data_IF_656740181902
#
_entry.id   IF_656740181902
#
_cell.length_a   1.000
_cell.length_b   1.000
_cell.length_c   1.000
_cell.angle_alpha   90.00
_cell.angle_beta   90.00
_cell.angle_gamma   90.00
#
_symmetry.space_group_name_H-M   'P 1'
#
loop_
_entity.id
_entity.type
_entity.pdbx_description
1 polymer ?
#
# COMPACT_ATOMS: atom_id res chain seq x y z
N UNK A 1 14.76 -1.05 22.33
CA UNK A 1 14.01 -2.32 21.89
C UNK A 1 13.05 -2.16 20.22
N UNK A 2 12.69 -0.98 20.15
CA UNK A 2 11.81 -0.81 19.01
C UNK A 2 12.72 -0.52 17.49
N UNK A 3 13.84 0.33 18.22
CA UNK A 3 15.17 0.28 16.75
C UNK A 3 15.60 -1.46 16.15
N UNK A 4 15.74 -1.99 17.12
CA UNK A 4 16.25 -3.36 17.30
C UNK A 4 15.60 -4.15 16.32
N UNK A 5 14.19 -4.38 16.50
CA UNK A 5 12.87 -4.96 15.75
C UNK A 5 13.15 -4.29 14.45
N UNK A 6 12.93 -2.77 14.21
CA UNK A 6 12.98 -2.30 12.69
C UNK A 6 14.50 -2.65 12.14
N UNK A 7 15.23 -2.98 12.61
CA UNK A 7 16.62 -3.50 11.75
C UNK A 7 16.90 -5.18 11.73
N UNK A 8 16.33 -5.83 12.86
CA UNK A 8 15.46 -7.03 12.05
C UNK A 8 15.12 -7.35 10.85
N UNK A 9 14.19 -6.55 10.82
CA UNK A 9 13.07 -6.96 9.77
C UNK A 9 13.28 -6.14 8.21
N UNK A 10 14.76 -5.09 8.51
CA UNK A 10 15.00 -4.83 7.32
C UNK A 10 16.32 -5.21 7.28
N UNK A 11 16.92 -6.75 7.66
CA UNK A 11 18.23 -7.08 7.74
C UNK A 11 19.52 -6.07 8.14
N UNK A 12 19.53 -5.20 8.26
CA UNK A 12 20.83 -4.15 8.70
C UNK A 12 20.42 -2.99 9.45
N UNK A 13 21.50 -2.49 10.30
CA UNK A 13 21.37 -1.38 11.34
C UNK A 13 21.60 -0.27 10.52
N UNK A 14 20.46 1.03 11.33
CA UNK A 14 20.27 2.01 11.08
C UNK A 14 21.00 3.26 11.99
N UNK A 15 21.58 4.43 10.97
CA UNK A 15 21.35 5.51 12.17
C UNK A 15 20.36 6.21 13.04
N UNK A 16 20.81 6.70 14.07
CA UNK A 16 19.48 6.91 14.87
C UNK A 16 19.09 8.32 14.37
N UNK A 17 19.59 9.05 13.13
CA UNK A 17 18.90 10.38 12.21
C UNK A 17 17.86 9.13 11.56
N UNK A 18 18.18 7.91 10.88
CA UNK A 18 17.15 7.53 10.27
C UNK A 18 16.46 6.79 11.16
N UNK A 19 16.52 6.27 12.10
CA UNK A 19 15.26 5.90 13.11
C UNK A 19 14.82 7.15 13.66
N UNK A 20 14.77 8.08 14.17
CA UNK A 20 14.22 9.18 14.14
C UNK A 20 12.70 9.56 12.97
N UNK A 21 13.73 9.58 11.79
CA UNK A 21 12.87 9.98 10.83
C UNK A 21 11.72 8.46 9.86
N UNK A 22 11.82 7.63 10.83
CA UNK A 22 11.28 6.26 11.29
C UNK A 22 9.99 6.51 11.96
N UNK A 23 10.54 7.06 13.15
CA UNK A 23 9.33 7.29 14.22
C UNK A 23 8.36 8.40 13.94
N UNK A 24 9.06 9.64 13.04
CA UNK A 24 7.88 10.92 12.97
C UNK A 24 7.21 10.27 12.10
N UNK A 25 7.66 9.98 11.34
CA UNK A 25 6.51 9.22 9.99
C UNK A 25 5.46 8.52 10.71
N UNK A 26 5.67 7.21 11.76
CA UNK A 26 4.98 6.62 12.57
C UNK A 26 3.89 7.36 13.43
N UNK A 27 4.55 8.22 14.31
CA UNK A 27 3.57 9.41 14.65
C UNK A 27 2.58 10.21 13.91
N UNK A 28 3.06 10.85 12.45
CA UNK A 28 2.50 11.26 11.92
C UNK A 28 1.42 10.82 11.02
N UNK A 29 1.75 9.84 10.89
CA UNK A 29 0.73 8.99 9.59
C UNK A 29 -0.05 7.61 10.46
N UNK A 30 0.22 7.37 11.54
CA UNK A 30 -0.02 6.16 12.24
C UNK A 30 -1.02 6.22 13.53
N UNK A 31 -0.44 7.49 14.21
CA UNK A 31 -0.73 8.22 16.17
C UNK A 31 0.27 7.16 16.39
N UNK A 32 1.16 6.83 16.44
CA UNK A 32 2.25 6.10 17.22
C UNK A 32 2.82 6.61 18.16
N UNK A 33 2.63 5.74 19.13
CA UNK A 33 2.92 6.43 20.92
C UNK A 33 3.97 5.01 20.99
N UNK A 34 5.36 4.86 21.03
CA UNK A 34 6.25 4.58 21.96
C UNK A 34 5.96 3.41 22.55
N UNK A 35 5.11 3.62 23.88
CA UNK A 35 4.50 3.11 25.07
C UNK A 35 3.12 2.43 24.67
N UNK A 36 2.68 2.61 23.87
CA UNK A 36 1.59 1.71 23.08
C UNK A 36 1.39 0.14 23.07
N UNK A 37 0.72 -0.80 23.07
CA UNK A 37 0.61 -2.13 23.18
C UNK A 37 0.79 -2.50 21.65
N UNK A 38 0.58 -2.04 20.68
CA UNK A 38 0.58 -2.00 19.11
C UNK A 38 1.89 -1.48 18.52
N UNK A 39 2.85 -0.83 19.32
CA UNK A 39 4.27 -0.28 18.83
C UNK A 39 5.05 -1.07 18.16
N UNK A 40 5.01 -2.59 18.83
CA UNK A 40 5.95 -3.19 18.44
C UNK A 40 5.77 -3.77 16.85
N UNK A 41 3.85 -4.44 17.12
CA UNK A 41 3.54 -4.19 15.70
C UNK A 41 3.55 -3.71 14.53
N UNK A 42 3.63 -2.60 15.07
CA UNK A 42 3.41 -1.50 13.38
C UNK A 42 5.14 -1.05 13.36
N UNK A 43 6.01 -1.64 13.77
CA UNK A 43 7.38 -1.00 13.64
C UNK A 43 7.63 -2.06 12.89
N UNK A 44 7.49 -3.73 13.39
CA UNK A 44 7.87 -4.61 12.32
C UNK A 44 7.29 -4.37 11.11
N UNK A 45 5.52 -4.35 10.69
CA UNK A 45 5.23 -3.95 9.53
C UNK A 45 5.72 -3.20 8.56
N UNK A 46 6.01 -2.01 9.51
CA UNK A 46 6.65 -1.02 9.16
C UNK A 46 8.45 -1.51 8.15
N UNK A 47 8.99 -2.14 9.06
CA UNK A 47 10.37 -2.70 8.76
C UNK A 47 10.04 -3.90 7.26
N UNK A 48 9.07 -4.84 7.86
CA UNK A 48 8.33 -5.49 6.58
C UNK A 48 8.72 -5.09 5.02
N UNK A 49 7.64 -4.12 5.23
CA UNK A 49 7.38 -3.02 3.88
C UNK A 49 8.72 -2.03 3.33
N UNK A 50 9.61 -1.65 4.37
CA UNK A 50 10.56 -0.98 4.18
C UNK A 50 11.76 -1.56 2.89
N UNK A 51 12.12 -3.48 3.58
CA UNK A 51 12.64 -4.49 3.50
C UNK A 51 12.33 -4.84 2.21
N UNK A 52 11.36 -5.03 2.02
CA UNK A 52 10.27 -4.93 0.61
C UNK A 52 9.97 -4.47 -0.52
N UNK A 53 9.99 -3.18 -0.15
CA UNK A 53 9.73 -2.27 -0.94
C UNK A 53 10.67 -0.66 -0.66
N UNK A 54 12.14 -0.99 -1.49
CA UNK A 54 13.20 -0.03 -0.74
C UNK A 54 12.87 1.30 -0.70
N UNK A 55 11.78 1.82 -1.81
CA UNK A 55 10.96 3.10 -2.45
C UNK A 55 10.15 3.53 -1.15
N UNK A 56 9.61 3.04 0.10
CA UNK A 56 8.80 3.11 1.11
C UNK A 56 9.14 4.21 2.18
N UNK A 57 8.76 5.75 1.53
CA UNK A 57 8.79 6.52 2.55
C UNK A 57 7.08 6.98 3.12
N UNK A 58 7.15 7.13 3.82
CA UNK A 58 5.61 7.84 4.55
C UNK A 58 5.86 9.52 4.17
N UNK A 59 6.42 9.99 3.28
CA UNK A 59 6.48 11.28 2.91
C UNK A 59 5.90 11.29 0.86
N UNK A 60 5.88 9.86 0.52
CA UNK A 60 5.29 9.77 -0.71
C UNK A 60 4.17 10.18 -0.62
N UNK A 61 4.11 10.67 -2.29
CA UNK A 61 2.63 11.25 -2.18
C UNK A 61 1.32 9.90 -2.23
N UNK A 62 0.83 9.76 -1.97
CA UNK A 62 -0.95 8.79 -1.86
C UNK A 62 -0.31 7.91 -0.75
N UNK A 63 0.75 8.43 -0.11
CA UNK A 63 1.10 7.18 0.97
C UNK A 63 -0.24 6.65 2.11
N UNK A 64 -0.80 7.83 2.43
CA UNK A 64 -2.36 7.43 3.63
C UNK A 64 -3.48 6.67 2.60
N UNK A 65 -3.33 7.03 1.43
CA UNK A 65 -4.80 6.22 1.16
C UNK A 65 -3.65 4.57 0.80
N UNK A 66 -2.83 4.47 0.10
CA UNK A 66 -2.02 3.15 0.20
C UNK A 66 -1.85 2.55 1.53
N UNK A 67 -1.86 3.07 2.45
CA UNK A 67 -1.70 2.49 3.71
C UNK A 67 -3.63 1.86 4.55
N UNK A 68 -3.95 2.92 4.40
CA UNK A 68 -5.37 2.79 4.37
C UNK A 68 -5.98 1.70 3.84
N UNK A 69 -5.65 1.34 2.20
CA UNK A 69 -6.30 0.33 1.28
C UNK A 69 -5.31 -1.09 1.81
N UNK A 70 -3.80 -0.81 2.54
CA UNK A 70 -2.87 -2.37 3.60
C UNK A 70 -3.85 -2.58 4.39
N UNK A 71 -4.32 -1.81 5.60
CA UNK A 71 -5.03 -1.83 6.63
C UNK A 71 -6.34 -2.87 6.51
N UNK A 72 -6.99 -1.65 5.32
CA UNK A 72 -8.14 -2.65 5.22
C UNK A 72 -8.47 -4.03 4.61
N UNK A 73 -7.68 -4.61 3.94
CA UNK A 73 -7.28 -5.94 3.94
C UNK A 73 -6.67 -6.67 4.78
N UNK A 74 -5.48 -5.97 5.45
CA UNK A 74 -4.79 -6.71 6.38
C UNK A 74 -6.23 -6.78 7.48
N UNK A 75 -6.75 -6.01 8.23
CA UNK A 75 -7.32 -6.44 9.19
C UNK A 75 -8.49 -6.99 9.40
N UNK A 76 -8.82 -7.55 8.05
CA UNK A 76 -10.04 -8.20 7.76
C UNK A 76 -9.51 -9.78 7.62
N UNK A 77 -11.07 -10.36 8.76
CA UNK A 77 -10.41 -12.13 8.82
C UNK A 77 -11.44 -12.75 7.57
N UNK A 78 -10.47 -12.86 6.33
CA UNK A 78 -11.52 -13.12 5.29
C UNK A 78 -10.50 -14.07 4.31
N UNK A 79 -10.89 -15.23 3.64
CA UNK A 79 -10.72 -15.42 2.40
C UNK A 79 -11.36 -15.03 0.98
N UNK A 80 -9.94 -14.64 -0.07
CA UNK A 80 -10.99 -14.29 -1.35
C UNK A 80 -10.10 -15.16 -2.45
N UNK A 81 -10.61 -15.71 -3.31
CA UNK A 81 -10.52 -15.93 -5.05
C UNK A 81 -9.56 -15.05 -5.06
N UNK A 82 -8.48 -15.42 -5.95
CA UNK A 82 -7.92 -14.33 -7.11
C UNK A 82 -8.93 -13.18 -7.39
N UNK A 83 -9.72 -13.93 -8.30
CA UNK A 83 -10.43 -13.24 -9.23
C UNK A 83 -11.46 -12.21 -8.05
N UNK A 84 -11.92 -12.45 -7.16
CA UNK A 84 -13.15 -12.33 -5.67
C UNK A 84 -12.19 -11.22 -5.25
N UNK A 85 -10.59 -11.26 -5.22
CA UNK A 85 -10.24 -10.28 -4.60
C UNK A 85 -9.88 -8.81 -5.07
N UNK A 86 -9.84 -9.38 -6.57
CA UNK A 86 -9.58 -7.99 -7.86
C UNK A 86 -10.62 -7.31 -8.04
N UNK A 87 -12.12 -8.12 -7.48
CA UNK A 87 -13.19 -7.37 -7.55
C UNK A 87 -13.28 -6.59 -6.59
N UNK A 88 -13.51 -6.99 -5.83
CA UNK A 88 -13.54 -6.23 -4.03
C UNK A 88 -12.83 -5.45 -4.00
N UNK A 89 -11.00 -5.13 -4.48
CA UNK A 89 -10.08 -4.56 -4.62
C UNK A 89 -10.31 -3.14 -5.63
N UNK A 90 -11.09 -3.56 -6.63
CA UNK A 90 -11.90 -2.80 -7.56
C UNK A 90 -12.67 -2.11 -6.85
N UNK A 91 -13.72 -2.14 -6.45
CA UNK A 91 -15.05 -1.32 -5.40
C UNK A 91 -14.11 -0.59 -4.80
N UNK A 92 -13.09 -1.29 -3.61
CA UNK A 92 -12.55 -0.58 -2.62
C UNK A 92 -12.22 1.06 -3.47
N UNK A 93 -11.30 0.62 -4.73
CA UNK A 93 -10.57 1.70 -5.06
C UNK A 93 -11.26 2.48 -5.96
N UNK A 94 -12.51 2.33 -5.99
CA UNK A 94 -13.39 2.88 -7.18
C UNK A 94 -13.14 3.34 -8.05
N UNK A 95 -12.49 1.84 -8.94
CA UNK A 95 -12.08 1.82 -10.05
C UNK A 95 -12.77 0.69 -10.86
N UNK A 96 -13.02 0.85 -11.91
CA UNK A 96 -13.38 -0.21 -12.97
C UNK A 96 -12.49 -0.91 -13.84
N UNK A 97 -12.57 -2.02 -13.12
CA UNK A 97 -11.28 -3.47 -13.08
C UNK A 97 -10.82 -3.71 -14.38
N UNK A 98 -11.87 -3.62 -15.30
CA UNK A 98 -11.87 -3.50 -16.88
C UNK A 98 -10.88 -2.47 -17.42
N UNK A 99 -10.95 -1.23 -16.96
CA UNK A 99 -10.07 -0.44 -17.16
C UNK A 99 -8.22 -0.59 -17.05
N UNK A 100 -7.91 -1.30 -15.97
CA UNK A 100 -6.90 -1.95 -15.11
C UNK A 100 -6.30 -3.32 -16.30
N UNK A 101 -5.10 -2.51 -17.19
CA UNK A 101 -4.35 -3.40 -17.85
C UNK A 101 -4.28 -4.97 -17.23
N UNK A 102 -4.27 -6.31 -18.52
CA UNK A 102 -3.90 -7.37 -17.31
C UNK A 102 -2.55 -7.40 -17.18
N UNK A 103 -1.73 -7.00 -17.44
CA UNK A 103 -0.19 -6.62 -17.03
C UNK A 103 0.05 -6.18 -15.68
N UNK A 104 -0.67 -5.01 -15.13
CA UNK A 104 -1.02 -4.35 -14.52
C UNK A 104 -1.33 -5.02 -13.15
N UNK A 105 -2.33 -6.01 -13.36
CA UNK A 105 -2.92 -6.68 -12.42
C UNK A 105 -1.95 -7.75 -12.18
N UNK A 106 -1.35 -8.37 -12.96
CA UNK A 106 -0.33 -9.14 -12.37
C UNK A 106 0.99 -8.67 -12.02
N UNK A 107 1.19 -7.78 -12.50
CA UNK A 107 2.44 -6.85 -11.60
C UNK A 107 2.08 -6.62 -10.22
N UNK A 108 0.85 -6.10 -9.94
CA UNK A 108 0.55 -5.81 -8.56
C UNK A 108 1.10 -7.15 -7.54
N UNK A 109 0.24 -8.30 -8.39
CA UNK A 109 0.71 -9.63 -7.19
C UNK A 109 2.02 -9.93 -7.83
N UNK A 110 2.76 -10.09 -8.77
CA UNK A 110 4.21 -10.19 -8.63
C UNK A 110 5.21 -9.51 -7.71
N UNK A 111 4.86 -7.79 -7.82
CA UNK A 111 5.34 -7.05 -6.72
C UNK A 111 5.22 -7.48 -5.07
N UNK A 112 3.65 -7.75 -5.41
CA UNK A 112 3.27 -8.54 -3.79
C UNK A 112 4.32 -9.67 -3.52
N UNK A 113 4.99 -10.29 -4.15
CA UNK A 113 5.66 -12.18 -4.59
C UNK A 113 4.54 -12.82 -4.78
N UNK A 114 3.40 -12.64 -4.92
CA UNK A 114 2.08 -13.37 -4.72
C UNK A 114 1.91 -14.03 -6.53
N UNK A 115 2.02 -15.17 -6.50
CA UNK A 115 1.61 -15.72 -7.72
C UNK A 115 0.24 -16.22 -8.29
N UNK A 116 -0.15 -15.16 -9.02
CA UNK A 116 -1.70 -14.72 -9.10
C UNK A 116 -2.15 -16.05 -10.14
N UNK A 117 -3.47 -16.84 -9.44
CA UNK A 117 -4.43 -17.42 -10.01
C UNK A 117 -5.62 -17.49 -9.73
N UNK A 118 -6.33 -17.08 -10.91
CA UNK A 118 -7.88 -16.44 -10.41
C UNK A 118 -8.58 -17.37 -9.59
N UNK A 119 -8.72 -18.88 -9.83
CA UNK A 119 -8.92 -19.60 -8.73
C UNK A 119 -8.67 -19.61 -7.29
N UNK A 120 -7.13 -19.88 -7.17
CA UNK A 120 -6.96 -19.82 -5.91
C UNK A 120 -7.44 -19.00 -4.92
N UNK A 121 -7.65 -19.56 -3.82
CA UNK A 121 -7.75 -18.78 -2.15
C UNK A 121 -6.68 -18.50 -1.83
N UNK A 122 -6.70 -17.47 -1.10
CA UNK A 122 -5.80 -16.58 -0.33
C UNK A 122 -6.03 -15.72 0.90
N UNK A 123 -5.71 -15.91 1.59
CA UNK A 123 -5.85 -15.08 3.19
C UNK A 123 -5.85 -13.42 2.43
N UNK A 124 -6.92 -12.26 2.85
CA UNK A 124 -6.94 -11.17 3.07
C UNK A 124 -5.73 -10.77 3.25
N UNK A 125 -5.14 -10.70 4.36
CA UNK A 125 -3.60 -10.69 4.75
C UNK A 125 -2.59 -10.26 4.05
N UNK A 126 -2.62 -11.80 3.30
CA UNK A 126 -1.71 -11.93 2.26
C UNK A 126 -1.73 -11.24 1.07
N UNK A 127 -3.14 -10.83 0.80
CA UNK A 127 -3.35 -9.69 -0.45
C UNK A 127 -3.36 -7.88 -0.08
N UNK A 128 -2.90 -7.92 1.10
CA UNK A 128 -3.22 -6.71 1.64
C UNK A 128 -2.23 -5.88 0.95
N UNK A 129 -0.72 -6.24 0.59
CA UNK A 129 0.01 -5.74 -0.21
C UNK A 129 0.10 -5.51 -1.32
N UNK A 130 -0.91 -6.36 -1.94
CA UNK A 130 -1.22 -6.25 -3.48
C UNK A 130 -1.99 -5.06 -3.33
N UNK A 131 -3.06 -4.86 -2.56
CA UNK A 131 -3.78 -3.61 -2.30
C UNK A 131 -3.16 -2.32 -2.07
N UNK A 132 -2.11 -2.50 -1.35
CA UNK A 132 -1.14 -1.08 -1.08
C UNK A 132 -0.70 -0.79 -2.50
N UNK A 133 0.31 -1.72 -3.45
CA UNK A 133 0.67 -1.52 -4.87
C UNK A 133 -0.26 -0.97 -5.76
N UNK A 134 -1.90 -1.43 -5.82
CA UNK A 134 -2.87 -1.43 -6.52
C UNK A 134 -3.67 0.20 -6.59
N UNK A 135 -3.47 0.64 -5.22
CA UNK A 135 -3.67 2.00 -4.95
C UNK A 135 -3.03 3.54 -5.33
N UNK A 136 -1.55 2.80 -5.68
CA UNK A 136 -0.93 4.02 -6.52
C UNK A 136 -1.60 4.50 -8.16
N UNK A 137 -1.90 3.03 -8.33
CA UNK A 137 -2.23 3.48 -9.95
C UNK A 137 -3.57 4.07 -9.86
N UNK A 138 -4.24 3.52 -8.78
CA UNK A 138 -5.75 4.30 -8.77
C UNK A 138 -5.89 5.77 -8.70
N UNK A 139 -4.79 6.38 -7.79
CA UNK A 139 -4.19 7.51 -7.30
C UNK A 139 -3.96 8.26 -8.64
N UNK A 140 -2.91 7.54 -9.84
CA UNK A 140 -2.12 7.82 -10.71
C UNK A 140 -3.36 8.29 -11.92
N UNK A 141 -4.67 7.79 -11.95
CA UNK A 141 -5.65 7.48 -12.70
C UNK A 141 -6.73 8.22 -12.68
N UNK A 142 -6.86 8.84 -11.21
CA UNK A 142 -7.70 9.70 -10.91
C UNK A 142 -7.24 11.14 -11.43
N UNK A 143 -5.73 11.61 -11.25
CA UNK A 143 -4.48 12.54 -11.73
C UNK A 143 -5.05 12.90 -12.77
N UNK A 144 -4.78 11.62 -13.83
CA UNK A 144 -5.01 11.85 -14.70
C UNK A 144 -5.87 12.08 -15.64
N UNK A 145 -7.41 11.80 -14.85
CA UNK A 145 -8.64 12.13 -15.75
C UNK A 145 -8.77 13.16 -15.31
N UNK A 146 -8.34 13.78 -13.86
CA UNK A 146 -8.52 15.51 -13.71
C UNK A 146 -7.83 16.21 -14.76
N UNK A 147 -6.87 15.97 -14.93
CA UNK A 147 -5.77 16.80 -16.16
C UNK A 147 -6.67 17.07 -17.24
N UNK A 148 -7.08 15.75 -17.95
CA UNK A 148 -8.08 16.13 -19.24
C UNK A 148 -8.84 16.64 -18.81
N UNK A 149 -9.64 16.26 -18.18
CA UNK A 149 -10.93 17.26 -17.31
C UNK A 149 -10.34 19.38 -17.50
N UNK A 150 -9.57 19.59 -17.02
CA UNK A 150 -9.26 20.56 -16.75
C UNK A 150 -8.84 21.45 -18.61
N UNK A 151 -7.80 20.62 -19.16
CA UNK A 151 -7.50 21.14 -20.65
C UNK A 151 -9.10 20.98 -20.89
N UNK A 152 -9.82 20.01 -21.37
CA UNK A 152 -11.34 19.96 -22.04
C UNK A 152 -11.71 21.55 -21.92
N UNK A 153 -11.87 21.60 -20.77
CA UNK A 153 -12.76 22.97 -20.29
C UNK A 153 -12.08 24.57 -20.52
N UNK A 154 -10.66 24.33 -20.43
CA UNK A 154 -9.61 25.32 -21.05
C UNK A 154 -10.24 25.58 -22.69
N UNK A 155 -10.49 24.75 -23.10
CA UNK A 155 -10.38 24.83 -25.18
C UNK A 155 -11.84 25.11 -24.65
N UNK A 156 -12.50 25.04 -24.21
CA UNK A 156 -13.85 25.76 -24.52
C UNK A 156 -14.69 27.05 -24.51
N UNK A 157 -13.39 27.88 -23.47
CA UNK A 157 -13.54 28.77 -23.49
C UNK A 157 -12.92 29.75 -24.08
N UNK A 158 -12.01 29.31 -25.23
CA UNK A 158 -11.75 29.71 -26.45
C UNK A 158 -12.29 29.66 -27.66
#
# INVERSE_FOLDING_TARGET
>A
MLKRIYEGEIGKEVSDITWRRVLSTLRQKFDFKVEASNAEILVKRIGEFKRKYGTFSGRSEGFNERWKAFNHFYDIDKQFSGKGFLNTLANYLQIDIKDVPRSTKYYWFNKAEINYKASKVYESKDLALVAFIACKWAINKRKEVEQIRTITLTNQDE
#
